data_IF_212794741773
#
_entry.id   IF_212794741773
#
_cell.length_a   1.000
_cell.length_b   1.000
_cell.length_c   1.000
_cell.angle_alpha   90.00
_cell.angle_beta   90.00
_cell.angle_gamma   90.00
#
_symmetry.space_group_name_H-M   'P 1'
#
loop_
_entity.id
_entity.type
_entity.pdbx_description
1 polymer ?
#
# COMPACT_ATOMS: atom_id res chain seq x y z
N UNK A 1 16.00 4.10 4.89
CA UNK A 1 14.92 4.66 5.42
C UNK A 1 13.42 3.67 4.80
N UNK A 2 12.49 4.20 5.77
CA UNK A 2 11.21 3.14 5.31
C UNK A 2 10.50 3.58 4.05
N UNK A 3 10.47 4.83 3.69
CA UNK A 3 9.87 5.33 2.78
C UNK A 3 11.02 6.38 1.89
N UNK A 4 12.10 5.56 0.91
CA UNK A 4 13.16 6.58 0.20
C UNK A 4 12.51 7.62 -0.75
N UNK A 5 12.95 9.00 -0.85
CA UNK A 5 12.49 9.95 -2.03
C UNK A 5 13.07 8.85 -3.42
N UNK A 6 12.91 9.38 -4.27
CA UNK A 6 13.25 9.14 -5.86
C UNK A 6 15.25 10.24 -5.20
N UNK A 7 15.99 8.97 -6.17
CA UNK A 7 17.34 9.12 -6.11
C UNK A 7 17.73 8.88 -5.11
N UNK A 8 17.62 8.38 -3.61
CA UNK A 8 17.85 7.92 -2.50
C UNK A 8 18.73 6.22 -2.26
N UNK A 9 19.83 6.50 -1.84
CA UNK A 9 20.04 5.14 -2.19
C UNK A 9 19.43 4.33 -0.85
N UNK A 10 19.19 2.93 -0.40
CA UNK A 10 18.15 1.84 0.34
C UNK A 10 19.50 0.67 0.55
N UNK A 11 19.84 1.02 1.45
CA UNK A 11 20.68 -0.02 2.29
C UNK A 11 20.05 -1.31 2.84
N UNK A 12 19.95 -2.45 2.12
CA UNK A 12 19.14 -4.12 2.66
C UNK A 12 20.55 -4.23 3.35
N UNK A 13 20.11 -5.08 4.71
CA UNK A 13 21.33 -5.78 5.49
C UNK A 13 20.28 -6.95 5.91
N UNK A 14 21.27 -7.93 6.43
CA UNK A 14 20.55 -9.36 6.91
C UNK A 14 22.06 -10.02 7.59
N UNK A 15 21.77 -10.56 8.83
CA UNK A 15 22.36 -11.38 9.63
C UNK A 15 22.09 -12.56 9.24
N UNK A 16 23.03 -13.44 8.61
CA UNK A 16 23.22 -14.85 8.25
C UNK A 16 24.06 -15.53 8.43
N UNK A 17 23.83 -16.27 8.65
CA UNK A 17 24.73 -17.54 10.17
C UNK A 17 24.38 -19.10 9.71
N UNK A 18 25.20 -19.71 8.78
CA UNK A 18 25.30 -21.30 8.93
C UNK A 18 26.18 -21.74 9.84
N UNK A 19 26.21 -23.10 9.56
CA UNK A 19 27.42 -24.14 10.83
C UNK A 19 28.42 -24.52 9.47
N UNK A 20 27.78 -24.39 7.78
CA UNK A 20 28.31 -25.62 6.94
C UNK A 20 29.05 -23.76 6.17
N UNK A 21 29.09 -22.87 6.53
CA UNK A 21 29.81 -21.69 6.51
C UNK A 21 28.69 -20.63 5.29
N UNK A 22 28.60 -19.77 4.86
CA UNK A 22 28.03 -19.10 3.85
C UNK A 22 28.37 -18.92 3.04
N UNK A 23 28.19 -19.44 1.60
CA UNK A 23 28.90 -19.11 0.38
C UNK A 23 28.38 -18.42 -0.51
N UNK A 24 27.03 -17.87 -0.61
CA UNK A 24 26.47 -16.58 -1.94
C UNK A 24 25.88 -15.82 -0.60
N UNK A 25 25.31 -14.75 -1.32
CA UNK A 25 24.06 -14.39 -0.33
C UNK A 25 23.82 -13.05 -2.09
N UNK A 26 22.55 -13.16 -2.20
CA UNK A 26 21.91 -12.05 -2.73
C UNK A 26 20.44 -11.52 -3.05
N UNK A 27 20.38 -10.50 -2.89
CA UNK A 27 19.27 -10.02 -3.23
C UNK A 27 18.09 -10.24 -4.32
N UNK A 28 17.25 -10.61 -4.38
CA UNK A 28 16.15 -10.37 -5.52
C UNK A 28 15.77 -9.52 -5.40
N UNK A 29 15.17 -8.56 -6.29
CA UNK A 29 14.44 -7.55 -6.19
C UNK A 29 13.86 -7.78 -7.74
N UNK A 30 12.61 -6.48 -7.31
CA UNK A 30 11.19 -6.77 -8.48
C UNK A 30 10.48 -5.10 -8.19
N UNK A 31 10.59 -4.31 -9.64
CA UNK A 31 10.39 -3.30 -9.87
C UNK A 31 8.71 -3.17 -10.11
N UNK A 32 7.52 -2.74 -9.40
CA UNK A 32 6.54 -1.90 -9.65
C UNK A 32 5.94 -0.50 -10.31
N UNK A 33 6.22 -0.60 -11.42
CA UNK A 33 5.81 0.69 -11.67
C UNK A 33 4.40 1.33 -11.44
N UNK A 34 4.19 2.72 -11.58
CA UNK A 34 2.37 2.73 -11.33
C UNK A 34 1.67 2.86 -12.31
N UNK A 35 0.99 2.28 -12.77
CA UNK A 35 0.43 1.50 -13.75
C UNK A 35 0.31 0.07 -14.20
N UNK A 36 1.03 -0.30 -14.13
CA UNK A 36 2.23 -1.73 -14.09
C UNK A 36 1.79 -2.77 -12.70
N UNK A 37 1.05 -2.52 -12.12
CA UNK A 37 1.02 -3.50 -11.12
C UNK A 37 0.99 -5.22 -11.38
N UNK A 38 1.80 -5.62 -10.75
CA UNK A 38 2.43 -7.25 -11.07
C UNK A 38 1.69 -8.13 -9.17
N UNK A 39 0.56 -8.70 -9.77
CA UNK A 39 -0.15 -9.61 -8.92
C UNK A 39 1.02 -10.53 -8.64
N UNK A 40 0.48 -11.20 -7.39
CA UNK A 40 1.32 -12.53 -6.79
C UNK A 40 0.68 -13.56 -7.72
N UNK A 41 -0.56 -13.50 -8.69
CA UNK A 41 -1.13 -14.92 -9.60
C UNK A 41 -0.49 -14.31 -11.28
N UNK A 42 0.12 -13.58 -11.40
CA UNK A 42 1.05 -13.11 -12.83
C UNK A 42 2.57 -13.56 -12.62
N UNK A 43 2.31 -14.62 -14.24
CA UNK A 43 3.55 -15.17 -14.37
C UNK A 43 4.96 -14.12 -14.33
N UNK A 44 4.80 -12.94 -14.60
CA UNK A 44 6.03 -12.11 -13.88
C UNK A 44 6.07 -11.73 -12.41
N UNK A 45 5.08 -12.45 -11.75
CA UNK A 45 5.65 -12.57 -10.27
C UNK A 45 6.73 -13.07 -10.18
N UNK A 46 6.94 -14.72 -10.81
CA UNK A 46 7.73 -15.31 -11.29
C UNK A 46 8.92 -14.87 -11.84
N UNK A 47 9.14 -14.15 -12.77
CA UNK A 47 9.79 -13.88 -13.88
C UNK A 47 10.69 -12.98 -13.84
N UNK A 48 10.05 -12.13 -13.32
CA UNK A 48 10.39 -10.61 -13.32
C UNK A 48 11.47 -10.08 -11.96
N UNK A 49 12.48 -11.42 -11.44
CA UNK A 49 13.36 -10.62 -10.65
C UNK A 49 14.79 -10.66 -10.81
N UNK A 50 15.40 -9.61 -10.61
CA UNK A 50 17.04 -9.37 -10.57
C UNK A 50 18.01 -9.32 -9.63
N UNK A 51 18.93 -9.84 -10.15
CA UNK A 51 19.89 -10.24 -8.73
C UNK A 51 21.00 -9.02 -8.54
N UNK A 52 20.95 -8.57 -7.30
CA UNK A 52 22.15 -7.56 -6.91
C UNK A 52 23.03 -8.70 -5.43
N UNK A 53 24.37 -8.88 -5.94
CA UNK A 53 25.19 -9.58 -5.00
C UNK A 53 24.99 -8.58 -3.35
N UNK A 54 25.30 -9.05 -2.16
CA UNK A 54 25.24 -8.51 -1.02
C UNK A 54 26.71 -9.14 -0.77
N UNK A 55 27.16 -8.53 0.41
CA UNK A 55 28.49 -8.66 1.06
C UNK A 55 28.95 -8.79 2.43
N UNK A 56 29.85 -9.07 2.60
CA UNK A 56 30.11 -9.21 4.06
C UNK A 56 31.43 -8.59 4.29
N UNK A 57 32.01 -7.78 3.56
CA UNK A 57 33.24 -7.61 3.64
C UNK A 57 33.93 -6.06 4.14
N UNK A 58 33.23 -4.94 4.68
CA UNK A 58 33.29 -4.15 5.22
C UNK A 58 33.60 -3.40 4.05
N UNK A 59 32.86 -2.75 2.79
CA UNK A 59 33.01 -2.12 1.82
C UNK A 59 31.32 -2.15 1.11
N UNK A 60 31.27 -1.40 0.68
CA UNK A 60 30.01 -1.42 -0.49
C UNK A 60 28.61 -0.97 0.56
N UNK A 61 28.73 -0.62 1.59
CA UNK A 61 27.73 -0.13 2.64
C UNK A 61 27.52 -1.14 3.80
N UNK A 62 28.28 -2.20 3.69
CA UNK A 62 29.16 -2.75 4.50
C UNK A 62 29.80 -2.34 5.79
N UNK A 63 29.49 -2.26 7.14
CA UNK A 63 30.89 -1.25 7.79
C UNK A 63 31.77 -2.21 8.52
N UNK A 64 31.49 -3.86 8.40
CA UNK A 64 32.26 -4.67 9.78
C UNK A 64 32.62 -6.16 8.69
N UNK A 65 33.80 -6.47 7.89
CA UNK A 65 33.80 -7.76 7.69
C UNK A 65 33.69 -8.68 8.24
N UNK A 66 33.20 -9.76 8.21
CA UNK A 66 33.39 -11.00 8.69
C UNK A 66 32.54 -11.14 9.98
N UNK A 67 31.18 -9.90 10.37
CA UNK A 67 30.65 -9.92 11.14
C UNK A 67 29.41 -10.84 10.96
N UNK A 68 29.09 -11.01 9.90
CA UNK A 68 27.99 -12.18 9.08
C UNK A 68 26.58 -11.19 8.93
N UNK A 69 26.43 -9.83 8.85
CA UNK A 69 25.37 -8.58 8.72
C UNK A 69 26.00 -8.58 7.54
N UNK A 70 25.50 -9.00 6.59
CA UNK A 70 25.36 -9.12 4.74
C UNK A 70 24.29 -7.85 4.10
N UNK A 71 25.46 -7.43 3.48
CA UNK A 71 24.76 -5.94 3.15
C UNK A 71 24.87 -5.36 1.61
N UNK A 72 24.02 -5.17 0.84
CA UNK A 72 23.90 -4.53 -0.06
C UNK A 72 23.25 -3.07 -0.36
N UNK A 73 23.64 -2.19 -1.18
CA UNK A 73 23.60 -1.09 -1.60
C UNK A 73 22.39 -1.06 -2.97
N UNK A 74 20.82 -0.93 -2.97
CA UNK A 74 20.38 -0.75 -4.24
C UNK A 74 20.36 0.79 -4.62
N UNK A 75 20.90 1.27 -5.99
CA UNK A 75 20.83 2.10 -6.54
C UNK A 75 20.16 2.83 -6.53
N UNK A 76 20.64 4.39 -5.96
CA UNK A 76 19.24 5.55 -6.09
C UNK A 76 18.73 5.57 -7.48
N UNK A 77 19.47 5.21 -8.89
CA UNK A 77 19.15 5.19 -10.52
C UNK A 77 18.03 4.43 -10.15
N UNK A 78 17.24 2.92 -9.45
CA UNK A 78 16.10 2.54 -9.45
C UNK A 78 15.18 2.90 -8.40
N UNK A 79 15.56 4.02 -7.64
CA UNK A 79 14.36 4.59 -6.73
C UNK A 79 13.85 6.18 -7.66
N UNK A 80 12.61 5.63 -8.10
CA UNK A 80 11.48 6.31 -9.49
C UNK A 80 10.84 6.98 -8.05
N UNK A 81 9.78 8.14 -8.23
CA UNK A 81 8.50 8.25 -7.92
C UNK A 81 7.42 7.63 -7.68
N UNK A 82 7.21 7.08 -6.86
CA UNK A 82 5.82 6.10 -7.14
C UNK A 82 6.26 4.62 -7.46
N UNK A 83 7.06 4.42 -7.37
CA UNK A 83 7.44 2.56 -7.44
C UNK A 83 7.86 2.13 -6.19
N UNK A 84 7.02 0.59 -6.50
CA UNK A 84 6.92 -0.12 -5.23
C UNK A 84 7.87 -1.16 -5.85
N UNK A 85 9.00 -1.22 -4.56
CA UNK A 85 10.21 -2.26 -4.75
C UNK A 85 10.30 -3.33 -3.72
N UNK A 86 9.99 -4.19 -4.73
CA UNK A 86 9.80 -5.84 -3.91
C UNK A 86 11.26 -6.51 -3.73
N UNK A 87 11.84 -7.08 -2.62
CA UNK A 87 12.83 -7.33 -2.90
C UNK A 87 13.01 -8.87 -2.03
N UNK A 88 13.62 -9.89 -2.02
CA UNK A 88 13.83 -11.30 -1.57
C UNK A 88 15.13 -11.52 -0.91
N UNK A 89 15.68 -12.21 -0.13
CA UNK A 89 16.80 -12.66 0.37
C UNK A 89 17.29 -14.01 -0.25
N UNK A 90 18.30 -14.38 -0.52
CA UNK A 90 18.47 -15.90 -0.94
C UNK A 90 19.99 -16.15 -0.63
N UNK A 91 20.15 -16.66 0.31
CA UNK A 91 21.18 -17.12 0.88
C UNK A 91 21.67 -19.16 0.40
N UNK A 92 22.86 -18.96 0.61
CA UNK A 92 23.57 -20.30 -0.34
C UNK A 92 24.68 -21.00 0.61
N UNK A 93 24.40 -21.96 1.82
CA UNK A 93 25.81 -22.62 2.61
C UNK A 93 26.75 -22.99 1.49
N UNK A 94 28.01 -23.15 2.06
CA UNK A 94 29.02 -24.20 1.74
C UNK A 94 28.78 -25.45 0.65
N UNK A 95 27.69 -25.68 1.45
CA UNK A 95 26.85 -27.39 0.70
C UNK A 95 26.18 -27.31 -0.44
N UNK A 96 25.76 -26.19 -0.76
CA UNK A 96 24.79 -25.73 -2.40
C UNK A 96 23.49 -26.18 -2.02
N UNK A 97 23.38 -25.82 -0.45
CA UNK A 97 22.13 -25.83 -0.21
C UNK A 97 21.62 -24.46 -0.33
N UNK A 98 19.86 -23.77 -0.31
CA UNK A 98 19.82 -22.55 -0.64
C UNK A 98 18.55 -22.53 0.19
N UNK A 99 18.40 -21.27 0.87
CA UNK A 99 17.42 -20.77 1.13
C UNK A 99 16.87 -19.31 1.15
N UNK A 100 15.53 -18.94 0.73
CA UNK A 100 14.69 -17.42 0.55
C UNK A 100 14.17 -17.17 1.19
N UNK A 101 14.19 -16.12 1.53
CA UNK A 101 13.43 -15.20 2.83
C UNK A 101 12.55 -13.95 2.11
N UNK A 102 11.54 -13.86 2.40
CA UNK A 102 10.07 -14.58 3.24
C UNK A 102 10.35 -15.85 1.98
N UNK A 103 9.63 -16.17 3.17
CA UNK A 103 9.57 -17.81 2.48
C UNK A 103 7.92 -17.81 1.29
N UNK A 104 8.53 -19.32 0.73
CA UNK A 104 7.52 -18.90 -0.85
C UNK A 104 6.11 -19.04 -0.58
N UNK A 105 5.87 -19.72 1.18
CA UNK A 105 4.26 -20.18 1.23
C UNK A 105 3.70 -19.32 2.41
N UNK A 106 4.77 -17.58 2.44
CA UNK A 106 4.20 -16.89 3.23
C UNK A 106 3.24 -15.90 2.53
N UNK A 107 2.18 -15.44 3.10
CA UNK A 107 1.26 -14.87 2.14
C UNK A 107 1.34 -13.56 1.75
N UNK A 108 3.01 -13.13 2.45
CA UNK A 108 3.42 -11.93 1.63
C UNK A 108 4.73 -12.08 0.83
N UNK A 109 4.95 -13.08 0.09
CA UNK A 109 6.60 -14.06 0.17
C UNK A 109 7.64 -12.77 -0.88
N UNK A 110 7.47 -11.48 -0.02
CA UNK A 110 8.72 -10.50 -0.95
C UNK A 110 8.44 -9.54 0.83
N UNK A 111 9.60 -9.08 1.04
CA UNK A 111 9.85 -7.65 1.42
C UNK A 111 9.29 -6.70 0.33
N UNK A 112 8.63 -5.36 0.96
CA UNK A 112 8.48 -4.31 0.23
C UNK A 112 8.85 -2.93 0.64
N UNK A 113 9.18 -1.75 -0.51
CA UNK A 113 8.96 -0.70 0.46
C UNK A 113 8.44 0.47 -0.58
N UNK A 114 8.15 1.93 -0.89
CA UNK A 114 7.62 2.35 -1.87
C UNK A 114 8.07 3.50 -2.00
N UNK A 115 8.99 4.12 -2.99
CA UNK A 115 9.32 5.20 -3.32
C UNK A 115 8.67 6.76 -3.54
N UNK A 116 8.69 7.62 -2.33
CA UNK A 116 7.62 8.35 -2.65
C UNK A 116 7.84 9.84 -2.25
N UNK A 117 8.04 10.84 -3.39
CA UNK A 117 8.75 12.54 -3.01
C UNK A 117 7.43 13.17 -2.18
N UNK A 118 6.71 12.22 -1.60
CA UNK A 118 5.49 12.75 -0.66
C UNK A 118 4.62 13.60 -1.59
N UNK A 119 3.34 13.93 -0.85
CA UNK A 119 1.93 14.06 -1.24
C UNK A 119 2.39 16.06 -2.39
N UNK A 120 2.00 15.59 -3.41
CA UNK A 120 2.06 16.92 -3.99
C UNK A 120 0.66 17.29 -3.85
N UNK A 121 1.25 19.04 -4.36
CA UNK A 121 -0.64 19.75 -4.87
C UNK A 121 -1.71 18.59 -5.29
N UNK A 122 -3.02 18.95 -5.40
CA UNK A 122 -4.25 18.47 -6.37
C UNK A 122 -5.23 19.26 -6.46
N UNK A 123 -5.19 19.35 -7.76
CA UNK A 123 -6.62 20.00 -8.66
C UNK A 123 -7.67 19.14 -8.90
N UNK A 124 -8.70 19.25 -9.08
CA UNK A 124 -9.48 19.02 -9.16
C UNK A 124 -11.09 19.21 -9.09
N UNK A 125 -12.30 18.75 -10.05
CA UNK A 125 -14.01 19.43 -9.49
C UNK A 125 -14.21 18.22 -9.28
N UNK A 126 -15.55 18.30 -7.85
CA UNK A 126 -16.29 17.14 -7.50
C UNK A 126 -17.12 16.60 -8.62
N UNK A 127 -17.51 17.62 -9.36
CA UNK A 127 -17.90 17.18 -11.19
C UNK A 127 -16.94 17.77 -11.93
N UNK A 128 -16.17 17.22 -12.57
CA UNK A 128 -14.95 17.16 -13.93
C UNK A 128 -16.16 17.99 -14.99
N UNK A 129 -16.29 18.79 -15.55
CA UNK A 129 -16.70 19.61 -16.87
C UNK A 129 -17.67 20.53 -15.97
N UNK A 130 -18.16 20.09 -14.97
CA UNK A 130 -19.72 20.28 -14.20
C UNK A 130 -19.17 21.98 -12.81
N UNK A 131 -18.32 21.21 -12.42
CA UNK A 131 -17.95 22.30 -11.14
C UNK A 131 -16.72 22.96 -11.43
N UNK A 132 -16.46 23.81 -10.61
CA UNK A 132 -14.91 24.55 -10.75
C UNK A 132 -13.72 23.82 -9.80
N UNK A 133 -12.75 24.09 -10.91
CA UNK A 133 -11.63 22.91 -10.24
C UNK A 133 -11.13 23.54 -9.02
N UNK A 134 -10.93 22.86 -8.00
CA UNK A 134 -10.75 23.60 -6.59
C UNK A 134 -9.19 23.10 -6.44
N UNK A 135 -7.63 23.91 -5.82
CA UNK A 135 -6.57 23.57 -5.99
C UNK A 135 -6.46 23.36 -4.22
N UNK A 136 -6.20 21.76 -3.98
CA UNK A 136 -5.45 21.39 -2.83
C UNK A 136 -3.85 21.50 -2.32
N UNK A 137 -3.72 22.20 -1.81
CA UNK A 137 -2.46 22.23 -1.31
C UNK A 137 -2.01 20.95 -0.43
N UNK A 138 -0.80 20.63 -1.04
CA UNK A 138 0.06 19.61 0.01
C UNK A 138 -0.22 19.08 1.53
N UNK A 139 0.24 20.68 2.17
CA UNK A 139 -0.58 20.80 3.21
C UNK A 139 -1.59 20.73 3.59
N UNK A 140 -2.66 20.64 3.27
CA UNK A 140 -4.18 20.54 3.35
C UNK A 140 -4.52 19.14 3.11
N UNK A 141 -3.94 18.33 2.34
CA UNK A 141 -3.99 16.85 1.80
C UNK A 141 -2.93 15.78 3.03
N UNK A 142 -2.30 16.37 3.74
CA UNK A 142 -1.44 16.04 4.84
C UNK A 142 -1.97 15.83 5.94
N UNK A 143 -2.74 16.66 6.57
CA UNK A 143 -3.46 16.78 7.88
C UNK A 143 -3.65 15.92 7.94
N UNK A 144 -4.50 15.11 7.27
CA UNK A 144 -5.05 13.57 8.10
C UNK A 144 -3.60 12.21 7.65
N UNK A 145 -3.91 11.25 7.98
CA UNK A 145 -3.03 10.22 7.59
C UNK A 145 -3.38 9.83 6.03
N UNK A 146 -1.82 9.57 5.06
CA UNK A 146 -2.39 9.44 3.83
C UNK A 146 -1.92 8.13 3.86
N UNK A 147 -2.97 7.19 3.21
CA UNK A 147 -3.04 5.88 2.75
C UNK A 147 -2.67 5.78 1.08
N UNK A 148 -2.12 5.14 0.71
CA UNK A 148 -1.75 4.43 -0.95
C UNK A 148 -1.86 3.10 -1.25
N UNK A 149 -2.77 3.29 -1.93
CA UNK A 149 -2.74 1.84 -2.66
C UNK A 149 -2.58 1.63 -4.39
N UNK A 150 -1.84 0.95 -4.17
CA UNK A 150 -1.14 0.47 -5.94
C UNK A 150 -2.12 -0.63 -6.06
N UNK A 151 -2.34 -0.82 -7.09
CA UNK A 151 -3.11 -1.60 -8.11
C UNK A 151 -3.14 -1.67 -9.25
N UNK A 152 -3.77 -2.49 -10.17
CA UNK A 152 -3.74 -1.94 -12.09
C UNK A 152 -5.69 -1.18 -12.13
N UNK A 153 -5.19 -0.04 -12.76
CA UNK A 153 -6.32 0.30 -12.89
C UNK A 153 -7.66 -0.35 -13.53
N UNK A 154 -7.57 -1.52 -14.42
CA UNK A 154 -8.71 -2.61 -14.53
C UNK A 154 -8.99 -3.02 -13.39
N UNK A 155 -8.66 -3.37 -12.24
CA UNK A 155 -9.21 -3.44 -10.90
C UNK A 155 -9.73 -2.66 -10.02
N UNK A 156 -9.26 -1.45 -9.62
CA UNK A 156 -9.60 0.00 -9.43
C UNK A 156 -11.21 -0.31 -10.16
N UNK A 157 -11.16 0.08 -11.66
CA UNK A 157 -12.30 0.20 -12.44
C UNK A 157 -13.48 -0.96 -11.58
N UNK A 158 -12.76 -2.25 -12.29
CA UNK A 158 -13.60 -3.36 -12.19
C UNK A 158 -14.15 -3.54 -10.44
N UNK A 159 -13.77 -3.14 -9.38
CA UNK A 159 -14.52 -2.82 -8.12
C UNK A 159 -15.20 -1.66 -8.07
N UNK A 160 -14.70 -0.41 -8.48
CA UNK A 160 -15.69 0.93 -7.91
C UNK A 160 -16.61 1.22 -9.09
N UNK A 161 -16.61 0.54 -10.22
CA UNK A 161 -17.83 0.91 -11.15
C UNK A 161 -18.69 -0.45 -11.74
N UNK A 162 -18.53 -1.48 -10.66
CA UNK A 162 -19.25 -2.40 -11.18
C UNK A 162 -20.55 -2.61 -10.87
N UNK A 163 -21.59 -2.13 -11.90
CA UNK A 163 -22.75 -2.65 -11.33
C UNK A 163 -22.98 -4.12 -10.97
N UNK A 164 -24.20 -4.06 -9.97
CA UNK A 164 -24.80 -4.84 -9.07
C UNK A 164 -25.05 -6.39 -9.33
N UNK A 165 -23.90 -6.96 -10.49
CA UNK A 165 -24.25 -8.68 -10.36
C UNK A 165 -23.24 -8.80 -8.88
N UNK A 166 -24.54 -10.50 -8.60
CA UNK A 166 -24.16 -10.94 -6.93
C UNK A 166 -22.21 -11.76 -6.96
N UNK A 167 -21.83 -12.05 -8.38
CA UNK A 167 -20.33 -12.24 -8.85
C UNK A 167 -19.62 -11.03 -8.80
N UNK A 168 -19.75 -9.69 -8.89
CA UNK A 168 -19.37 -8.68 -8.59
C UNK A 168 -18.52 -8.12 -7.35
N UNK A 169 -19.77 -8.96 -6.30
CA UNK A 169 -19.89 -8.37 -5.05
C UNK A 169 -18.93 -9.17 -4.04
N UNK A 170 -18.49 -10.29 -4.44
CA UNK A 170 -17.40 -11.73 -4.01
C UNK A 170 -16.10 -11.61 -4.29
N UNK A 171 -16.26 -10.58 -5.80
CA UNK A 171 -14.63 -10.79 -6.34
C UNK A 171 -13.58 -10.18 -5.62
N UNK A 172 -12.30 -10.40 -5.48
CA UNK A 172 -11.35 -9.60 -4.83
C UNK A 172 -10.26 -9.67 -5.66
N UNK A 173 -9.61 -8.64 -6.17
CA UNK A 173 -9.00 -8.15 -6.49
C UNK A 173 -8.11 -7.93 -5.40
N UNK A 174 -6.26 -7.49 -6.30
CA UNK A 174 -5.60 -7.60 -4.96
C UNK A 174 -4.80 -6.48 -5.56
N UNK A 175 -3.93 -5.92 -4.18
CA UNK A 175 -3.15 -4.69 -4.31
C UNK A 175 -2.51 -4.54 -3.58
N UNK A 176 -1.42 -3.68 -3.34
CA UNK A 176 -0.12 -3.11 -2.22
C UNK A 176 -0.95 -2.27 -1.48
N UNK A 177 -0.75 -1.82 -0.17
CA UNK A 177 -1.36 -0.45 0.64
C UNK A 177 0.23 -0.12 1.13
N UNK A 178 0.22 0.86 0.95
CA UNK A 178 1.48 1.81 2.03
C UNK A 178 0.70 2.91 2.91
N UNK A 179 1.53 2.74 3.97
CA UNK A 179 0.78 3.83 5.33
C UNK A 179 2.13 3.84 6.36
N UNK A 180 2.47 4.86 6.23
CA UNK A 180 3.64 5.58 7.25
C UNK A 180 4.79 4.80 6.52
N UNK A 181 5.06 4.44 5.31
CA UNK A 181 6.02 3.77 4.72
C UNK A 181 6.33 2.14 5.40
N UNK A 182 5.32 2.17 5.54
CA UNK A 182 5.22 0.20 5.82
C UNK A 182 4.01 -0.42 4.78
N UNK A 183 4.62 -1.34 3.89
CA UNK A 183 4.21 -2.17 2.69
C UNK A 183 3.39 -3.01 3.23
N UNK A 184 1.81 -3.07 2.91
CA UNK A 184 1.01 -4.10 2.77
C UNK A 184 0.86 -4.78 1.75
N UNK A 185 1.61 -5.79 1.06
CA UNK A 185 1.76 -6.39 0.08
C UNK A 185 0.57 -7.43 -0.29
N UNK A 186 0.08 -7.33 -1.04
CA UNK A 186 -1.04 -8.85 -1.80
C UNK A 186 -1.70 -8.53 -1.02
N UNK A 187 -2.41 -7.75 -0.71
CA UNK A 187 -3.63 -7.37 -0.03
C UNK A 187 -5.22 -8.08 -1.04
N UNK A 188 -6.32 -7.92 -0.56
CA UNK A 188 -7.41 -8.08 -0.92
C UNK A 188 -8.54 -7.27 -1.29
N UNK A 189 -8.60 -6.53 -2.08
CA UNK A 189 -10.07 -5.14 -1.92
C UNK A 189 -10.65 -6.01 -3.11
N UNK A 190 -12.22 -5.18 -2.36
CA UNK A 190 -13.39 -5.27 -2.64
C UNK A 190 -14.40 -4.01 -2.76
N UNK A 191 -15.18 -4.53 -3.38
CA UNK A 191 -16.50 -3.10 -3.42
C UNK A 191 -17.26 -3.68 -2.31
N UNK A 192 -17.37 -2.47 -1.27
CA UNK A 192 -18.50 -2.45 -0.25
C UNK A 192 -19.37 -1.87 -0.32
N UNK A 193 -21.01 -2.34 0.54
CA UNK A 193 -21.99 -1.95 -0.12
C UNK A 193 -23.29 -2.67 -0.75
N UNK A 194 -24.32 -2.18 -1.10
CA UNK A 194 -25.21 -2.52 -2.01
C UNK A 194 -25.31 -1.39 -3.03
N UNK A 195 -25.92 -1.75 -4.61
CA UNK A 195 -26.68 -1.42 -5.39
C UNK A 195 -26.41 0.19 -5.11
N UNK A 196 -27.37 0.51 -4.03
CA UNK A 196 -28.04 1.88 -4.03
C UNK A 196 -26.54 2.83 -3.52
N UNK A 197 -25.40 2.39 -2.73
CA UNK A 197 -24.02 3.07 -2.66
C UNK A 197 -23.34 3.25 -3.46
N UNK A 198 -23.53 2.63 -5.33
CA UNK A 198 -22.40 2.24 -5.74
C UNK A 198 -22.26 3.41 -7.30
N UNK A 199 -23.31 4.14 -6.97
CA UNK A 199 -23.67 5.20 -8.17
C UNK A 199 -23.24 6.36 -8.53
N UNK A 200 -21.92 6.52 -7.46
CA UNK A 200 -21.03 8.20 -7.20
C UNK A 200 -19.77 7.58 -7.99
N UNK A 201 -19.26 6.43 -8.19
CA UNK A 201 -17.97 6.24 -8.57
C UNK A 201 -16.96 6.30 -7.25
N UNK A 202 -16.93 7.18 -6.35
CA UNK A 202 -16.44 7.40 -5.19
C UNK A 202 -16.99 6.13 -4.14
N UNK A 203 -17.13 4.93 -4.17
CA UNK A 203 -17.26 3.82 -3.62
C UNK A 203 -16.93 3.87 -2.66
N UNK A 204 -17.59 2.18 -1.82
CA UNK A 204 -17.10 1.86 -0.25
C UNK A 204 -16.31 0.84 -0.86
N UNK A 205 -14.87 0.78 -0.23
CA UNK A 205 -14.11 -0.87 -0.08
C UNK A 205 -14.32 -1.20 1.18
N UNK A 206 -13.62 -2.86 0.83
CA UNK A 206 -13.17 -3.45 2.22
C UNK A 206 -12.56 -3.85 1.90
N UNK A 207 -10.78 -3.81 2.92
CA UNK A 207 -9.50 -4.22 2.79
C UNK A 207 -9.43 -5.46 3.32
N UNK A 208 -8.76 -6.33 3.23
CA UNK A 208 -8.20 -7.73 3.68
C UNK A 208 -6.83 -7.63 3.68
N UNK A 209 -6.35 -7.80 4.59
CA UNK A 209 -4.62 -8.09 5.11
C UNK A 209 -4.29 -9.04 5.27
N UNK A 210 -2.84 -9.61 4.72
CA UNK A 210 -2.74 -11.06 4.82
C UNK A 210 -2.20 -11.69 6.33
N UNK A 211 -2.63 -13.10 6.48
CA UNK A 211 -2.00 -14.02 8.11
C UNK A 211 -0.96 -13.33 8.27
N UNK A 212 -0.35 -13.01 8.97
CA UNK A 212 0.88 -12.85 9.37
C UNK A 212 1.45 -10.90 9.55
N UNK A 213 0.87 -10.33 8.19
CA UNK A 213 1.15 -9.15 8.13
C UNK A 213 -0.39 -8.28 8.13
N UNK A 214 -0.90 -8.50 9.14
CA UNK A 214 -1.70 -7.57 9.92
C UNK A 214 -1.74 -6.40 9.45
N UNK A 215 -2.10 -5.29 9.35
CA UNK A 215 -2.32 -3.79 9.36
C UNK A 215 -2.21 -3.27 10.86
N UNK A 216 -1.34 -2.36 11.29
CA UNK A 216 -1.53 -1.96 12.48
C UNK A 216 -1.93 -0.28 12.02
N UNK A 217 -3.02 -0.33 12.52
CA UNK A 217 -3.55 0.68 12.62
C UNK A 217 -3.57 1.48 13.63
N UNK A 218 -3.94 2.85 13.59
CA UNK A 218 -3.82 4.04 14.37
C UNK A 218 -5.08 5.00 14.76
N UNK A 219 -5.25 5.19 15.85
CA UNK A 219 -5.75 6.47 16.36
C UNK A 219 -6.01 7.70 15.26
N UNK A 220 -6.73 8.91 15.68
CA UNK A 220 -6.41 10.24 15.07
C UNK A 220 -5.27 11.24 15.57
N UNK A 221 -4.52 10.76 16.89
CA UNK A 221 -3.42 11.08 17.25
C UNK A 221 -2.35 10.35 16.69
N UNK A 222 -2.58 9.40 16.03
CA UNK A 222 -1.04 8.60 15.90
C UNK A 222 -0.77 7.31 16.41
N UNK A 223 -1.68 7.54 17.91
CA UNK A 223 -1.07 6.21 18.60
C UNK A 223 -1.61 4.96 18.52
N UNK A 224 -1.14 4.16 18.12
CA UNK A 224 -1.31 2.64 17.63
C UNK A 224 -1.76 2.21 18.50
N UNK A 225 -3.36 1.15 18.07
CA UNK A 225 -3.78 -0.28 18.72
C UNK A 225 -2.96 -0.52 19.01
N UNK A 226 -3.46 -1.62 19.94
CA UNK A 226 -2.69 -2.55 20.32
C UNK A 226 -2.66 -4.17 19.69
N UNK A 227 -3.75 -3.67 19.05
CA UNK A 227 -3.89 -5.20 17.93
C UNK A 227 -4.56 -4.98 16.99
N UNK A 228 -3.38 -5.46 15.85
CA UNK A 228 -3.35 -5.59 14.36
C UNK A 228 -4.81 -5.91 13.80
N UNK A 229 -5.39 -5.20 12.68
CA UNK A 229 -6.45 -5.36 12.78
C UNK A 229 -6.06 -6.86 11.05
N UNK A 230 -7.18 -7.58 10.45
CA UNK A 230 -7.24 -8.26 9.46
C UNK A 230 -7.82 -7.40 8.39
N UNK A 231 -8.79 -6.95 8.69
CA UNK A 231 -9.64 -6.20 7.66
C UNK A 231 -10.47 -4.81 7.77
N UNK A 232 -10.53 -3.78 7.76
CA UNK A 232 -11.00 -2.46 7.53
C UNK A 232 -11.95 -2.55 6.53
N UNK A 233 -12.91 -1.19 6.71
CA UNK A 233 -13.79 -0.91 5.90
C UNK A 233 -13.71 0.67 5.61
N UNK A 234 -13.48 0.82 4.36
CA UNK A 234 -13.43 2.27 3.49
C UNK A 234 -14.87 2.69 3.52
N UNK A 235 -14.87 4.12 4.83
CA UNK A 235 -16.05 4.83 4.04
C UNK A 235 -16.12 5.83 3.70
N UNK A 236 -16.71 6.75 2.45
CA UNK A 236 -16.27 7.54 1.38
C UNK A 236 -16.96 9.07 1.81
N UNK A 237 -18.26 8.96 2.55
CA UNK A 237 -18.96 9.33 3.43
C UNK A 237 -19.98 10.40 2.12
N UNK A 238 -20.20 9.43 0.90
CA UNK A 238 -21.49 10.10 0.49
C UNK A 238 -22.24 9.16 0.72
N UNK A 239 -23.67 9.61 0.22
CA UNK A 239 -25.12 9.13 0.24
C UNK A 239 -25.88 9.71 -0.78
N UNK A 240 -25.92 8.52 -1.61
CA UNK A 240 -26.67 8.88 -2.89
C UNK A 240 -28.13 9.19 -2.97
N UNK A 241 -28.73 9.12 -1.48
CA UNK A 241 -30.43 8.97 -1.56
C UNK A 241 -30.88 10.06 -1.16
N UNK A 242 -30.40 10.93 -0.78
CA UNK A 242 -30.70 12.30 -0.25
C UNK A 242 -30.58 13.55 -1.34
N UNK A 243 -31.15 13.11 -2.81
CA UNK A 243 -30.81 14.37 -3.96
C UNK A 243 -30.18 14.45 -4.28
N UNK A 244 -29.71 15.10 -5.47
CA UNK A 244 -29.18 15.34 -6.28
C UNK A 244 -28.41 16.06 -6.03
N UNK A 245 -28.24 17.24 -4.78
CA UNK A 245 -27.64 18.26 -4.04
C UNK A 245 -26.61 17.50 -2.93
N UNK A 246 -27.12 16.43 -2.39
CA UNK A 246 -26.09 15.94 -1.14
C UNK A 246 -24.91 15.51 -1.42
N UNK A 247 -23.96 16.60 -1.57
CA UNK A 247 -22.61 16.83 -0.96
C UNK A 247 -22.58 16.74 0.59
N UNK A 248 -22.84 14.79 1.25
CA UNK A 248 -22.99 14.83 2.66
C UNK A 248 -21.57 14.47 3.13
N UNK A 249 -20.70 15.60 2.84
CA UNK A 249 -19.13 15.30 3.62
C UNK A 249 -19.56 15.16 4.96
N UNK A 250 -20.50 16.11 5.87
CA UNK A 250 -20.98 16.11 6.72
C UNK A 250 -20.62 14.54 7.79
N UNK A 251 -21.86 13.61 6.57
CA UNK A 251 -21.58 11.99 6.88
C UNK A 251 -20.72 11.61 7.65
N UNK A 252 -19.46 11.88 7.39
CA UNK A 252 -17.75 11.18 7.66
C UNK A 252 -17.54 11.26 9.30
N UNK A 253 -17.87 12.70 9.19
CA UNK A 253 -17.64 13.08 10.50
C UNK A 253 -18.55 12.94 11.51
N UNK A 254 -20.02 12.42 11.27
CA UNK A 254 -21.13 11.88 12.07
C UNK A 254 -20.95 10.68 12.49
N UNK A 255 -20.66 9.99 11.21
CA UNK A 255 -20.17 8.75 11.48
C UNK A 255 -19.13 7.75 12.83
N UNK A 256 -18.22 8.87 12.51
CA UNK A 256 -16.87 8.76 13.11
C UNK A 256 -17.29 9.51 14.53
N UNK A 257 -18.08 10.70 14.89
CA UNK A 257 -18.14 11.10 16.46
C UNK A 257 -19.43 10.57 16.96
N UNK A 258 -20.31 9.30 16.29
CA UNK A 258 -21.16 8.48 16.93
C UNK A 258 -20.15 7.65 18.17
N UNK A 259 -19.56 7.14 16.52
CA UNK A 259 -18.23 5.52 17.18
C UNK A 259 -17.74 6.31 18.79
N UNK A 260 -17.34 7.31 18.44
CA UNK A 260 -16.76 7.62 19.72
C UNK A 260 -17.18 7.93 20.51
N UNK A 261 -18.57 8.94 20.91
CA UNK A 261 -19.56 8.95 21.67
C UNK A 261 -19.99 7.79 22.35
N UNK A 262 -20.13 6.58 21.59
CA UNK A 262 -20.20 5.04 22.07
C UNK A 262 -19.45 4.74 22.91
N UNK A 263 -18.09 4.38 22.63
CA UNK A 263 -17.43 4.42 23.36
C UNK A 263 -17.25 4.97 24.53
N UNK A 264 -17.07 6.28 24.54
CA UNK A 264 -17.33 7.13 25.66
C UNK A 264 -18.20 6.30 26.83
N UNK A 265 -19.35 6.74 26.56
CA UNK A 265 -20.82 5.99 26.91
C UNK A 265 -20.24 4.62 27.68
N UNK A 266 -19.22 3.99 27.06
CA UNK A 266 -19.07 2.16 27.60
C UNK A 266 -19.64 1.21 26.27
N UNK A 267 -20.68 1.77 25.72
CA UNK A 267 -21.08 1.24 24.28
C UNK A 267 -19.87 0.80 23.89
N UNK A 268 -19.71 -0.82 23.43
CA UNK A 268 -18.98 -1.09 22.10
C UNK A 268 -19.27 -0.39 20.87
N UNK A 269 -18.30 0.01 20.49
CA UNK A 269 -18.25 0.39 18.80
C UNK A 269 -16.93 0.41 18.29
N UNK A 270 -16.92 0.48 16.67
CA UNK A 270 -15.81 0.94 15.68
C UNK A 270 -14.89 1.30 16.06
N UNK A 271 -14.09 1.66 16.08
CA UNK A 271 -12.34 2.18 16.05
C UNK A 271 -12.31 2.83 14.71
N UNK A 272 -12.76 3.82 14.48
CA UNK A 272 -12.71 4.98 13.43
C UNK A 272 -11.24 5.86 13.08
N UNK A 273 -10.78 6.09 12.02
CA UNK A 273 -9.78 6.91 11.73
C UNK A 273 -10.17 7.97 10.13
N UNK A 274 -9.99 9.33 10.21
CA UNK A 274 -9.69 9.80 8.91
C UNK A 274 -8.39 10.00 8.34
N UNK A 275 -8.98 9.68 6.97
CA UNK A 275 -7.51 9.52 6.41
C UNK A 275 -7.84 9.87 4.85
N UNK A 276 -6.87 10.21 3.97
CA UNK A 276 -6.47 10.61 2.66
C UNK A 276 -6.05 9.01 1.76
N UNK A 277 -7.30 9.03 1.01
CA UNK A 277 -6.99 7.54 0.03
C UNK A 277 -6.13 8.12 -1.35
N UNK A 278 -4.94 8.31 -1.49
CA UNK A 278 -4.18 7.78 -2.88
C UNK A 278 -4.34 6.81 -3.69
N UNK A 279 -4.76 6.73 -4.81
CA UNK A 279 -4.72 5.03 -5.40
C UNK A 279 -4.06 5.50 -6.58
N UNK A 280 -2.68 4.34 -6.49
CA UNK A 280 -1.56 4.69 -7.83
C UNK A 280 -1.83 3.80 -8.97
N UNK A 281 -2.43 3.35 -9.63
CA UNK A 281 -3.26 3.00 -10.60
C UNK A 281 -2.85 3.05 -12.34
N UNK A 282 -2.46 4.37 -12.27
CA UNK A 282 -1.65 4.93 -13.50
C UNK A 282 -0.42 5.76 -13.51
N UNK A 283 0.29 6.19 -14.78
CA UNK A 283 1.63 6.59 -14.35
C UNK A 283 1.13 8.41 -14.11
N UNK A 284 0.40 8.71 -14.11
CA UNK A 284 -0.32 10.05 -13.94
C UNK A 284 -0.53 10.30 -12.64
N UNK A 285 0.22 11.24 -11.72
CA UNK A 285 -0.44 11.28 -10.24
C UNK A 285 -1.13 12.23 -10.33
N UNK A 286 -2.45 12.12 -9.73
CA UNK A 286 -3.14 13.81 -9.21
C UNK A 286 -4.01 14.28 -11.14
N UNK A 287 -4.23 13.52 -11.71
CA UNK A 287 -5.17 13.89 -13.45
C UNK A 287 -6.42 14.36 -12.87
N UNK A 288 -6.83 15.97 -12.90
CA UNK A 288 -7.83 16.80 -12.75
C UNK A 288 -9.04 16.10 -13.63
N UNK A 289 -9.27 15.83 -14.59
CA UNK A 289 -10.41 15.21 -15.23
C UNK A 289 -10.76 13.42 -14.90
N UNK A 290 -9.67 12.89 -13.79
CA UNK A 290 -10.01 12.01 -13.42
C UNK A 290 -10.52 12.02 -11.98
N UNK A 291 -11.76 11.31 -11.36
CA UNK A 291 -12.52 11.23 -9.97
C UNK A 291 -11.79 10.37 -9.18
N UNK A 292 -10.46 9.99 -9.32
CA UNK A 292 -9.77 8.88 -8.46
C UNK A 292 -8.36 9.35 -8.19
N UNK A 293 -7.84 10.09 -8.90
CA UNK A 293 -6.41 10.50 -8.93
C UNK A 293 -6.33 11.40 -7.34
#
# INVERSE_FOLDING_TARGET
PKQPAEGDIVTVTALITDADSVNNVVLLYQVVEPGSYIRLTDSKYETDWKELSMNDSGSDGDEIAGDNLWTVQIPGSFQKNRHLIRYRIRAIDGLDKSITVPYADDPQPNFAYYCYNGVPDWKGAIRPGSTPVINYSSETLTKVPVYHMIARESDVIGCLYNDSTSSARTYRYLASVVYEGEVYDHIRFRIKGQASTRVTGKNKMKWNFNRSHRFQARDNYGKKYDEKWDKFALQTGTCPWWGSNASTGGMILNEQASYKFYRLCGVPACNTTLFHLRIVDDEVEANPNNQYD
#
